data_IF_584861736882
#
_entry.id   IF_584861736882
#
_cell.length_a   1.000
_cell.length_b   1.000
_cell.length_c   1.000
_cell.angle_alpha   90.00
_cell.angle_beta   90.00
_cell.angle_gamma   90.00
#
_symmetry.space_group_name_H-M   'P 1'
#
loop_
_entity.id
_entity.type
_entity.pdbx_description
1 polymer ?
#
# COMPACT_ATOMS: atom_id res chain seq x y z
N UNK A 1 -0.22 -2.54 -11.18
CA UNK A 1 -1.49 -3.50 -10.59
C UNK A 1 -1.28 -5.21 -9.99
N UNK A 2 -0.97 -5.74 -9.27
CA UNK A 2 -0.51 -6.52 -8.51
C UNK A 2 -1.38 -6.63 -7.36
N UNK A 3 -2.05 -8.53 -7.17
CA UNK A 3 -2.51 -8.55 -6.05
C UNK A 3 -2.33 -10.39 -5.73
N UNK A 4 -2.71 -10.07 -4.52
CA UNK A 4 -2.34 -11.86 -4.09
C UNK A 4 -3.82 -12.29 -3.40
N UNK A 5 -3.90 -13.44 -3.28
CA UNK A 5 -5.49 -13.82 -2.79
C UNK A 5 -5.00 -15.21 -1.89
N UNK A 6 -5.45 -15.20 -0.51
CA UNK A 6 -4.99 -16.01 0.29
C UNK A 6 -5.97 -16.19 1.30
N UNK A 7 -6.33 -16.92 2.12
CA UNK A 7 -6.93 -17.53 3.37
C UNK A 7 -8.76 -16.23 3.29
N UNK A 8 -9.33 -16.18 2.24
CA UNK A 8 -10.44 -15.62 2.20
C UNK A 8 -10.22 -14.14 2.12
N UNK A 9 -8.81 -13.89 1.66
CA UNK A 9 -8.02 -12.25 2.01
C UNK A 9 -7.96 -11.54 0.59
N UNK A 10 -8.45 -10.97 -0.54
CA UNK A 10 -8.08 -10.30 -2.04
C UNK A 10 -6.85 -9.08 -1.14
N UNK A 11 -5.75 -8.95 -0.98
CA UNK A 11 -4.70 -7.95 -0.71
C UNK A 11 -4.48 -7.59 -2.42
N UNK A 12 -4.24 -6.06 -2.69
CA UNK A 12 -4.39 -5.46 -4.41
C UNK A 12 -3.70 -4.29 -3.82
N UNK A 13 -2.91 -3.48 -4.89
CA UNK A 13 -2.48 -2.08 -4.95
C UNK A 13 -2.69 -1.61 -5.78
N UNK A 14 -3.27 -0.54 -5.63
CA UNK A 14 -3.05 0.89 -6.60
C UNK A 14 -2.44 2.11 -6.67
N UNK A 15 -2.54 2.98 -7.24
CA UNK A 15 -1.83 4.61 -7.26
C UNK A 15 -2.93 5.45 -7.63
N UNK A 16 -2.80 5.94 -6.24
CA UNK A 16 -3.83 7.12 -5.74
C UNK A 16 -3.43 8.45 -5.88
N UNK A 17 -3.92 9.25 -5.69
CA UNK A 17 -3.99 10.78 -5.22
C UNK A 17 -4.53 10.92 -3.84
N UNK A 18 -4.12 11.39 -2.82
CA UNK A 18 -4.84 11.39 -1.66
C UNK A 18 -5.30 12.81 -1.70
N UNK A 19 -6.44 13.05 -0.85
CA UNK A 19 -7.58 14.51 -0.91
C UNK A 19 -7.01 15.15 0.21
N UNK A 20 -6.47 14.41 1.68
CA UNK A 20 -5.66 15.05 2.24
C UNK A 20 -4.48 14.03 3.15
N UNK A 21 -3.98 14.85 4.29
CA UNK A 21 -2.99 14.41 4.99
C UNK A 21 -2.03 14.51 4.33
N UNK A 22 -0.50 14.10 5.18
CA UNK A 22 1.04 14.25 4.48
C UNK A 22 1.21 14.22 2.75
N UNK A 23 0.96 13.25 2.47
CA UNK A 23 0.61 13.17 0.51
C UNK A 23 -0.51 13.61 -0.44
N UNK A 24 -0.94 14.57 -0.19
CA UNK A 24 -1.91 15.39 -0.69
C UNK A 24 -1.63 15.75 -1.94
N UNK A 25 -1.95 15.57 -3.03
CA UNK A 25 -1.93 15.91 -4.05
C UNK A 25 -0.69 15.37 -4.80
N UNK A 26 0.10 14.21 -3.97
CA UNK A 26 1.22 13.34 -4.52
C UNK A 26 0.31 12.23 -5.20
N UNK A 27 1.03 11.30 -6.14
CA UNK A 27 0.99 10.07 -6.18
C UNK A 27 1.37 9.08 -5.33
N UNK A 28 -0.03 8.18 -4.78
CA UNK A 28 0.69 7.61 -3.63
C UNK A 28 0.52 6.22 -4.40
N UNK A 29 1.08 4.96 -3.82
CA UNK A 29 0.97 3.94 -3.83
C UNK A 29 0.22 3.86 -2.49
N UNK A 30 -0.77 2.77 -2.70
CA UNK A 30 -2.18 2.51 -2.02
C UNK A 30 -2.26 1.10 -1.69
N UNK A 31 -2.80 0.15 -0.70
CA UNK A 31 -3.02 -1.38 -0.34
C UNK A 31 -4.78 -1.07 -0.20
N UNK A 32 -4.77 -2.06 -0.40
CA UNK A 32 -6.59 -2.46 0.10
C UNK A 32 -6.43 -4.11 0.55
N UNK A 33 -7.27 -4.81 1.82
CA UNK A 33 -7.53 -6.23 2.03
C UNK A 33 -8.95 -5.30 1.79
N UNK A 34 -9.51 -6.89 1.29
CA UNK A 34 -10.35 -6.94 0.76
C UNK A 34 -10.97 -8.37 1.85
N UNK A 35 -12.66 -8.49 2.28
CA UNK A 35 -12.76 -9.86 2.88
C UNK A 35 -13.68 -10.59 1.74
N UNK A 36 -13.26 -11.74 1.02
CA UNK A 36 -13.62 -12.55 0.38
C UNK A 36 -14.42 -13.21 0.66
N UNK A 37 -14.73 -13.86 1.60
CA UNK A 37 -15.69 -15.24 2.79
C UNK A 37 -17.18 -15.34 2.19
N UNK A 38 -17.59 -13.56 1.89
CA UNK A 38 -18.88 -13.75 0.87
C UNK A 38 -18.78 -13.33 -0.43
N UNK A 39 -18.44 -14.16 -1.63
CA UNK A 39 -18.19 -13.23 -3.02
C UNK A 39 -19.40 -12.54 -3.30
N UNK A 40 -20.64 -12.92 -2.92
CA UNK A 40 -21.81 -11.53 -3.05
C UNK A 40 -21.74 -10.36 -2.16
N UNK A 41 -20.58 -10.09 -1.03
CA UNK A 41 -20.70 -8.93 -0.27
C UNK A 41 -19.45 -8.66 -0.19
N UNK A 42 -18.39 -8.36 -1.04
CA UNK A 42 -17.26 -7.95 -0.48
C UNK A 42 -16.97 -6.71 0.65
N UNK A 43 -16.06 -6.92 1.02
CA UNK A 43 -15.93 -5.33 1.99
C UNK A 43 -14.30 -4.99 1.81
N UNK A 44 -13.72 -3.67 2.10
CA UNK A 44 -12.73 -3.60 2.42
C UNK A 44 -12.47 -3.52 4.06
N UNK A 45 -11.37 -4.25 4.51
CA UNK A 45 -11.30 -4.72 5.85
C UNK A 45 -9.89 -4.04 6.45
N UNK A 46 -9.37 -3.35 5.60
CA UNK A 46 -8.21 -2.49 6.40
C UNK A 46 -7.83 -1.92 4.48
N UNK A 47 -6.86 -0.64 4.65
CA UNK A 47 -6.16 -0.29 3.78
C UNK A 47 -5.48 0.87 4.17
N UNK A 48 -4.28 1.31 3.15
CA UNK A 48 -3.74 2.24 3.44
C UNK A 48 -2.15 3.00 2.57
N UNK A 49 -2.45 4.32 2.91
CA UNK A 49 -1.26 5.02 1.92
C UNK A 49 0.05 4.14 2.00
N UNK A 50 1.33 4.59 1.28
CA UNK A 50 2.88 4.45 1.58
C UNK A 50 3.22 5.12 0.80
N UNK A 51 3.37 6.43 1.61
CA UNK A 51 4.09 7.75 1.19
C UNK A 51 5.40 7.85 1.18
N UNK A 52 5.66 8.99 0.80
CA UNK A 52 7.36 8.85 0.93
C UNK A 52 8.11 10.59 1.63
N UNK A 53 7.10 11.03 2.23
CA UNK A 53 7.47 12.17 2.82
C UNK A 53 8.44 11.87 4.55
N UNK A 54 8.67 10.31 4.57
CA UNK A 54 9.19 10.75 5.70
C UNK A 54 10.86 10.43 4.96
N UNK A 55 10.90 9.85 4.17
CA UNK A 55 12.47 9.70 2.99
C UNK A 55 12.39 11.00 2.52
N UNK A 56 11.75 11.67 2.04
CA UNK A 56 12.12 13.00 0.98
C UNK A 56 10.96 13.58 1.36
N UNK A 57 10.73 15.21 1.27
CA UNK A 57 9.06 16.08 1.35
C UNK A 57 9.09 16.32 -0.06
N UNK A 58 7.77 15.79 -0.59
CA UNK A 58 7.10 15.91 -1.92
C UNK A 58 7.81 14.78 -2.59
N UNK A 59 8.31 13.64 -1.51
CA UNK A 59 7.93 12.17 -2.85
C UNK A 59 7.04 11.46 -2.87
N UNK A 60 7.19 11.30 -4.38
CA UNK A 60 5.80 10.58 -4.98
C UNK A 60 6.41 8.76 -5.26
N UNK A 61 5.14 8.08 -4.48
CA UNK A 61 5.18 6.45 -4.71
C UNK A 61 4.69 6.06 -5.39
N UNK A 62 5.22 5.09 -6.79
CA UNK A 62 4.50 4.74 -7.76
C UNK A 62 4.75 3.06 -8.00
N UNK A 63 4.51 2.81 -9.07
CA UNK A 63 4.43 1.19 -9.28
C UNK A 63 4.37 0.29 -8.24
N UNK A 64 3.72 -0.01 -6.97
CA UNK A 64 3.16 -0.40 -6.35
C UNK A 64 3.01 -1.93 -6.78
N UNK A 65 3.47 -2.89 -5.95
CA UNK A 65 3.47 -4.11 -5.62
C UNK A 65 3.31 -4.97 -4.51
N UNK A 66 2.64 -5.99 -3.77
CA UNK A 66 2.02 -6.34 -2.37
C UNK A 66 2.23 -8.49 -2.75
N UNK A 67 2.86 -8.16 -1.13
CA UNK A 67 3.26 -9.47 -1.31
C UNK A 67 2.49 -10.00 0.22
N UNK A 68 2.15 -11.29 0.57
CA UNK A 68 1.34 -11.39 1.77
C UNK A 68 2.13 -12.78 2.24
N UNK A 69 2.27 -12.86 3.76
CA UNK A 69 3.13 -14.51 3.89
C UNK A 69 1.91 -15.52 4.44
N UNK A 70 2.11 -16.50 5.37
CA UNK A 70 1.08 -17.25 5.93
C UNK A 70 0.09 -17.26 7.30
N UNK A 71 1.25 -15.99 7.79
CA UNK A 71 0.97 -15.13 9.41
C UNK A 71 0.40 -13.94 9.23
N UNK A 72 -0.21 -13.49 7.78
CA UNK A 72 -0.87 -12.41 7.41
C UNK A 72 0.03 -10.58 7.24
N UNK A 73 1.58 -10.98 7.50
CA UNK A 73 2.21 -10.09 7.14
C UNK A 73 2.47 -9.78 5.55
N UNK A 74 2.28 -8.15 5.65
CA UNK A 74 2.51 -7.85 4.33
C UNK A 74 3.62 -6.94 3.98
N UNK A 75 4.31 -7.21 2.63
CA UNK A 75 5.24 -6.12 2.31
C UNK A 75 4.72 -6.12 0.77
N UNK A 76 5.43 -4.38 0.42
CA UNK A 76 4.90 -3.91 -0.59
C UNK A 76 6.23 -3.63 -1.17
N UNK A 77 6.63 -3.76 -2.55
CA UNK A 77 7.57 -3.18 -3.01
C UNK A 77 7.31 -2.16 -3.78
N UNK A 78 7.44 -0.88 -4.22
CA UNK A 78 7.60 0.55 -4.78
C UNK A 78 8.27 1.46 -5.70
N UNK A 79 8.35 2.42 -6.24
CA UNK A 79 9.56 3.09 -6.92
C UNK A 79 8.63 4.62 -6.32
N UNK A 80 10.33 5.03 -5.93
CA UNK A 80 9.67 6.11 -5.16
C UNK A 80 11.02 7.15 -5.93
N UNK A 81 10.31 8.30 -5.98
CA UNK A 81 10.74 9.53 -6.43
C UNK A 81 10.54 11.44 -6.10
N UNK A 82 11.50 11.85 -6.00
CA UNK A 82 11.50 13.39 -5.38
C UNK A 82 11.83 14.07 -6.46
N UNK A 83 11.77 15.57 -5.84
CA UNK A 83 12.88 17.07 -6.17
C UNK A 83 14.39 16.31 -6.52
N UNK A 84 14.64 15.98 -5.35
CA UNK A 84 16.12 15.89 -4.90
C UNK A 84 16.74 14.41 -5.07
N UNK A 85 15.99 13.28 -5.38
CA UNK A 85 15.85 11.93 -5.18
C UNK A 85 15.52 11.51 -6.37
N UNK A 86 16.67 11.03 -7.17
CA UNK A 86 16.47 9.97 -8.29
C UNK A 86 15.59 8.71 -8.12
N UNK A 87 14.44 8.46 -8.94
CA UNK A 87 14.20 7.02 -9.06
C UNK A 87 14.74 6.31 -8.37
N UNK A 88 14.09 5.62 -7.39
CA UNK A 88 14.71 4.04 -6.42
C UNK A 88 13.51 2.74 -6.33
N UNK A 89 14.39 1.77 -5.65
CA UNK A 89 13.50 1.06 -5.65
C UNK A 89 13.40 0.76 -3.98
N UNK A 90 12.05 0.55 -3.58
CA UNK A 90 12.05 0.59 -1.83
C UNK A 90 10.73 -0.26 -2.09
N UNK A 91 10.80 -0.41 -0.53
CA UNK A 91 9.71 -1.22 -0.08
C UNK A 91 9.26 -1.13 1.74
N UNK A 92 8.39 -1.14 1.77
CA UNK A 92 7.51 -1.60 3.31
C UNK A 92 7.08 -2.75 3.96
N UNK A 93 6.64 -2.92 5.27
CA UNK A 93 6.46 -4.03 5.57
C UNK A 93 5.39 -3.81 7.15
N UNK A 94 4.22 -4.50 6.42
CA UNK A 94 2.78 -4.24 7.75
C UNK A 94 2.91 -5.75 8.72
N UNK A 95 3.13 -5.82 9.83
CA UNK A 95 2.85 -6.70 10.76
C UNK A 95 1.37 -7.29 10.69
N UNK A 96 1.16 -8.41 11.14
CA UNK A 96 -0.55 -8.51 11.33
C UNK A 96 -1.08 -7.73 12.11
N UNK A 97 0.06 -7.89 13.45
CA UNK A 97 -1.01 -6.98 14.70
C UNK A 97 -0.70 -5.47 14.57
N UNK A 98 -0.22 -5.10 13.43
CA UNK A 98 -0.27 -3.30 13.39
C UNK A 98 -1.15 -2.53 13.22
N UNK A 99 -1.88 -1.62 13.81
CA UNK A 99 -2.88 -0.64 13.71
C UNK A 99 -2.98 -0.32 12.24
N UNK A 100 -5.06 -0.77 12.57
CA UNK A 100 -5.43 -0.43 10.79
C UNK A 100 -4.54 0.78 9.54
N UNK A 101 -4.43 0.49 8.73
CA UNK A 101 -3.89 1.76 7.90
C UNK A 101 -2.40 2.12 7.96
N UNK A 102 -1.70 1.59 8.87
CA UNK A 102 -0.28 1.53 8.72
C UNK A 102 0.53 0.58 7.86
N UNK A 103 1.43 1.46 7.83
CA UNK A 103 2.92 0.55 7.20
C UNK A 103 4.30 0.78 8.34
#
# INVERSE_FOLDING_TARGET
LNAVWRDNTLWTTAQVVPGAGPDLGQATAHWFRLDTTNLAALSVTDQGDVGGNDIDAGAHTFMPSIMVDQSGNMAMGFSLSSPNHYAGAYYTCRAATDPAGSV
#
